data_IF_539367618210
#
_entry.id   IF_539367618210
#
_cell.length_a   1.000
_cell.length_b   1.000
_cell.length_c   1.000
_cell.angle_alpha   90.00
_cell.angle_beta   90.00
_cell.angle_gamma   90.00
#
_symmetry.space_group_name_H-M   'P 1'
#
loop_
_entity.id
_entity.type
_entity.pdbx_description
1 polymer ?
#
# COMPACT_ATOMS: atom_id res chain seq x y z
N UNK A 1 8.35 -7.99 2.01
CA UNK A 1 7.06 -7.25 2.87
C UNK A 1 5.66 -7.51 3.12
N UNK A 2 5.59 -8.75 1.88
CA UNK A 2 4.07 -9.00 1.90
C UNK A 2 3.56 -9.72 3.44
N UNK A 3 4.41 -9.68 4.10
CA UNK A 3 3.22 -9.97 5.79
C UNK A 3 3.31 -8.68 6.14
N UNK A 4 3.72 -7.18 6.23
CA UNK A 4 3.13 -5.92 6.54
C UNK A 4 2.57 -5.74 5.67
N UNK A 5 2.10 -5.62 4.07
CA UNK A 5 1.34 -5.42 3.19
C UNK A 5 -0.22 -6.38 4.48
N UNK A 6 -0.20 -7.82 4.07
CA UNK A 6 -1.05 -8.27 4.89
C UNK A 6 -1.62 -8.02 6.37
N UNK A 7 -0.59 -7.60 7.31
CA UNK A 7 -1.17 -7.07 8.35
C UNK A 7 -1.77 -5.61 8.46
N UNK A 8 -1.33 -5.16 7.48
CA UNK A 8 -2.13 -3.54 6.94
C UNK A 8 -3.36 -3.41 6.60
N UNK A 9 -3.52 -4.19 5.52
CA UNK A 9 -4.59 -4.65 5.15
C UNK A 9 -5.55 -5.14 6.04
N UNK A 10 -5.05 -6.11 6.95
CA UNK A 10 -6.54 -6.80 8.58
C UNK A 10 -6.45 -5.85 8.81
N UNK A 11 -5.60 -4.96 9.95
CA UNK A 11 -5.89 -3.82 10.79
C UNK A 11 -6.54 -2.36 10.79
N UNK A 12 -5.96 -1.63 9.04
CA UNK A 12 -6.61 -0.58 8.66
C UNK A 12 -8.00 -0.38 8.21
N UNK A 13 -8.50 0.36 8.39
CA UNK A 13 -9.95 1.28 7.64
C UNK A 13 -10.13 1.15 6.39
N UNK A 14 -10.78 1.33 5.80
CA UNK A 14 -11.31 1.59 4.11
C UNK A 14 -11.02 2.40 3.63
N UNK A 15 -11.04 3.90 4.77
CA UNK A 15 -10.71 5.18 4.16
C UNK A 15 -9.70 5.20 4.55
N UNK A 16 -8.53 4.52 4.91
CA UNK A 16 -6.91 5.11 5.72
C UNK A 16 -6.39 5.13 4.11
N UNK A 17 -5.06 5.62 4.62
CA UNK A 17 -3.88 5.68 3.57
C UNK A 17 -2.74 5.69 4.46
N UNK A 18 -2.23 4.97 3.61
CA UNK A 18 -0.59 4.90 3.32
C UNK A 18 0.15 5.15 3.01
N UNK A 19 0.92 6.16 3.12
CA UNK A 19 2.95 6.56 3.35
C UNK A 19 3.84 5.54 3.53
N UNK A 20 4.76 5.83 2.52
CA UNK A 20 5.94 5.25 2.72
C UNK A 20 7.07 5.79 1.72
N UNK A 21 8.48 5.96 2.27
CA UNK A 21 9.27 6.42 1.48
C UNK A 21 10.70 5.42 1.82
N UNK A 22 11.01 5.73 0.68
CA UNK A 22 12.80 4.82 -0.38
C UNK A 22 12.03 3.46 -0.76
N UNK A 23 11.01 2.48 0.15
CA UNK A 23 10.87 0.95 -0.37
C UNK A 23 9.12 1.07 -0.42
N UNK A 24 8.50 1.24 -1.76
CA UNK A 24 7.25 0.88 -2.13
C UNK A 24 6.96 -0.64 -1.94
N UNK A 25 5.84 -0.70 -1.28
CA UNK A 25 4.58 -2.08 -1.37
C UNK A 25 4.74 -2.52 -2.77
N UNK A 26 5.77 -3.93 -3.39
CA UNK A 26 5.65 -4.52 -4.53
C UNK A 26 4.27 -4.98 -5.13
N UNK A 27 3.50 -4.93 -4.48
CA UNK A 27 1.99 -5.74 -4.28
C UNK A 27 1.00 -4.57 -4.38
N UNK A 28 1.08 -3.36 -3.73
CA UNK A 28 0.17 -3.02 -3.88
C UNK A 28 -0.11 -1.90 -4.87
N UNK A 29 -1.14 -1.32 -5.36
CA UNK A 29 -1.15 -0.48 -6.26
C UNK A 29 -1.24 0.88 -5.59
N UNK A 30 -0.06 1.92 -5.95
CA UNK A 30 0.02 3.16 -5.22
C UNK A 30 -1.07 4.29 -5.89
N UNK A 31 -1.77 5.14 -5.33
CA UNK A 31 -2.58 6.10 -6.11
C UNK A 31 -2.15 7.35 -6.25
N UNK A 32 -0.79 7.63 -6.13
CA UNK A 32 0.26 8.81 -5.92
C UNK A 32 1.54 8.79 -5.46
N UNK A 33 2.27 8.85 -5.98
CA UNK A 33 3.94 9.14 -6.26
C UNK A 33 4.45 10.53 -6.45
N UNK A 34 5.67 11.11 -5.48
CA UNK A 34 6.06 12.12 -5.37
C UNK A 34 7.64 11.78 -5.20
N UNK A 35 8.58 12.75 -5.56
CA UNK A 35 10.03 12.62 -5.52
C UNK A 35 11.30 12.00 -6.59
N UNK A 36 12.16 11.86 -6.50
CA UNK A 36 12.81 10.81 -7.35
C UNK A 36 14.01 10.44 -6.67
N UNK A 37 14.12 9.10 -7.31
CA UNK A 37 15.56 8.68 -6.41
C UNK A 37 15.14 7.90 -5.23
N UNK A 38 16.09 8.04 -3.71
CA UNK A 38 16.00 8.27 -2.19
C UNK A 38 14.88 8.68 -1.51
N UNK A 39 14.38 10.30 -2.23
CA UNK A 39 13.38 10.93 -1.65
C UNK A 39 12.12 10.43 -2.49
N UNK A 40 11.68 9.49 -3.35
CA UNK A 40 10.76 8.88 -3.67
C UNK A 40 9.93 8.38 -2.54
N UNK A 41 8.72 8.81 -2.33
CA UNK A 41 7.53 8.66 -1.73
C UNK A 41 5.98 8.12 -2.72
N UNK A 42 5.52 7.08 -1.70
CA UNK A 42 4.33 6.39 -1.94
C UNK A 42 3.54 6.63 -1.70
N UNK A 43 2.11 6.78 -2.01
CA UNK A 43 0.79 6.71 -1.40
C UNK A 43 -0.32 5.74 -1.71
N UNK A 44 -0.79 5.07 -1.14
CA UNK A 44 -1.50 3.87 -1.02
C UNK A 44 -2.72 4.11 -0.35
N UNK A 45 -4.37 3.76 -1.17
CA UNK A 45 -5.30 3.86 -0.71
C UNK A 45 -6.00 2.33 -0.10
N UNK A 46 -6.36 2.15 1.20
CA UNK A 46 -6.85 0.92 1.09
C UNK A 46 -7.62 0.14 0.35
N UNK A 47 -8.79 1.23 0.45
CA UNK A 47 -9.78 0.67 -0.40
C UNK A 47 -9.28 0.56 -2.37
N UNK A 48 -8.49 1.04 -2.59
CA UNK A 48 -8.09 0.65 -3.72
C UNK A 48 -7.15 -0.51 -3.72
N UNK A 49 -6.27 -0.69 -2.66
CA UNK A 49 -5.50 -1.62 -2.52
C UNK A 49 -6.49 -3.11 -2.19
N UNK A 50 -7.42 -3.14 -1.82
CA UNK A 50 -8.40 -4.19 -1.38
C UNK A 50 -9.06 -4.70 -3.03
N UNK A 51 -9.28 -3.42 -3.95
CA UNK A 51 -10.53 -3.88 -5.10
C UNK A 51 -9.33 -4.58 -5.86
N UNK A 52 -8.15 -4.12 -5.71
CA UNK A 52 -7.09 -4.45 -6.96
C UNK A 52 -6.66 -6.01 -6.43
N UNK A 53 -6.13 -6.46 -4.55
CA UNK A 53 -5.39 -7.04 -4.57
C UNK A 53 -6.49 -7.82 -3.18
N UNK A 54 -7.33 -8.90 -4.22
CA UNK A 54 -8.43 -9.28 -3.02
C UNK A 54 -7.32 -10.64 -2.51
N UNK A 55 -7.21 -10.31 -1.00
CA UNK A 55 -6.87 -11.32 -0.53
C UNK A 55 -7.44 -12.54 -0.53
N UNK A 56 -6.13 -13.33 -0.93
CA UNK A 56 -6.13 -14.58 -1.36
C UNK A 56 -6.55 -15.43 0.30
N UNK A 57 -7.94 -15.32 0.49
CA UNK A 57 -8.42 -16.32 1.37
C UNK A 57 -8.97 -17.03 1.29
N UNK A 58 -7.93 -18.13 1.26
CA UNK A 58 -8.46 -19.98 2.07
C UNK A 58 -6.90 -19.63 2.98
#
# INVERSE_FOLDING_TARGET
>A
MEVLEEKLLKELSEDARVVVCRFPFPHWPHTCSKGAGLDQVWAYDVSTVRKTYPSVSQ
#
